data_IF_071560339894
#
_entry.id   IF_071560339894
#
_cell.length_a   1.000
_cell.length_b   1.000
_cell.length_c   1.000
_cell.angle_alpha   90.00
_cell.angle_beta   90.00
_cell.angle_gamma   90.00
#
_symmetry.space_group_name_H-M   'P 1'
#
loop_
_entity.id
_entity.type
_entity.pdbx_description
1 polymer ?
#
# COMPACT_ATOMS: atom_id res chain seq x y z
N UNK A 1 -27.71 40.21 25.19
CA UNK A 1 -27.46 40.35 23.67
C UNK A 1 -26.45 40.47 23.53
N UNK A 2 -25.10 41.19 24.73
CA UNK A 2 -23.72 41.47 23.95
C UNK A 2 -23.13 39.78 24.37
N UNK A 3 -23.48 38.89 25.14
CA UNK A 3 -23.45 37.60 25.68
C UNK A 3 -23.62 37.05 24.01
N UNK A 4 -24.70 36.55 23.16
CA UNK A 4 -24.72 36.49 21.98
C UNK A 4 -23.61 36.32 21.11
N UNK A 5 -23.15 37.81 20.82
CA UNK A 5 -22.09 38.00 20.12
C UNK A 5 -20.80 37.57 20.71
N UNK A 6 -20.62 37.70 21.89
CA UNK A 6 -19.08 36.74 22.04
C UNK A 6 -19.21 35.61 22.23
N UNK A 7 -20.01 34.81 22.24
CA UNK A 7 -20.11 33.13 21.55
C UNK A 7 -19.42 33.35 20.26
N UNK A 8 -19.60 34.30 19.60
CA UNK A 8 -19.59 33.84 18.11
C UNK A 8 -18.11 34.05 17.63
N UNK A 9 -17.45 35.06 18.54
CA UNK A 9 -15.74 35.37 18.29
C UNK A 9 -14.86 34.32 19.03
N UNK A 10 -15.81 33.25 19.62
CA UNK A 10 -15.17 31.62 20.45
C UNK A 10 -15.14 30.79 19.23
N UNK A 11 -15.57 30.94 17.93
CA UNK A 11 -15.56 30.36 17.23
C UNK A 11 -13.74 29.73 16.91
N UNK A 12 -13.54 28.19 16.83
CA UNK A 12 -12.19 27.69 16.86
C UNK A 12 -11.82 27.56 15.48
N UNK A 13 -12.52 27.95 14.45
CA UNK A 13 -12.28 28.00 13.47
C UNK A 13 -10.46 27.71 13.06
N UNK A 14 -9.90 28.86 13.54
CA UNK A 14 -8.47 28.42 13.53
C UNK A 14 -7.43 28.22 14.14
N UNK A 15 -8.13 27.14 15.26
CA UNK A 15 -7.46 26.44 15.45
C UNK A 15 -6.86 25.47 14.78
N UNK A 16 -5.17 24.42 14.89
CA UNK A 16 -4.73 23.83 14.43
C UNK A 16 -5.78 22.49 14.54
N UNK A 17 -5.76 21.53 13.98
CA UNK A 17 -6.42 19.82 14.11
C UNK A 17 -6.42 19.78 15.63
N UNK A 18 -6.99 19.33 16.05
CA UNK A 18 -7.07 18.38 17.77
C UNK A 18 -5.97 17.35 17.38
N UNK A 19 -4.96 17.04 18.36
CA UNK A 19 -4.36 15.97 18.50
C UNK A 19 -5.17 14.87 18.94
N UNK A 20 -6.37 15.06 20.07
CA UNK A 20 -7.39 13.67 20.29
C UNK A 20 -7.75 13.15 18.32
N UNK A 21 -8.26 14.17 17.77
CA UNK A 21 -9.13 13.70 16.42
C UNK A 21 -7.90 13.15 16.06
N UNK A 22 -6.65 13.23 15.74
CA UNK A 22 -5.46 13.05 15.08
C UNK A 22 -5.41 11.58 15.14
N UNK A 23 -4.97 11.82 16.93
CA UNK A 23 -4.83 10.14 17.47
C UNK A 23 -5.95 9.16 16.49
N UNK A 24 -7.41 9.55 17.23
CA UNK A 24 -8.32 8.80 16.60
C UNK A 24 -8.36 8.36 15.46
N UNK A 25 -8.05 9.47 14.45
CA UNK A 25 -8.24 8.85 12.94
C UNK A 25 -6.99 7.83 12.98
N UNK A 26 -5.52 8.19 13.58
CA UNK A 26 -4.78 6.95 13.30
C UNK A 26 -5.31 5.19 14.17
N UNK A 27 -5.66 5.64 15.06
CA UNK A 27 -6.00 4.44 15.56
C UNK A 27 -7.52 3.87 14.81
N UNK A 28 -8.15 4.40 13.84
CA UNK A 28 -9.34 4.22 13.40
C UNK A 28 -8.41 2.79 12.21
N UNK A 29 -7.45 3.81 11.93
CA UNK A 29 -6.38 3.21 10.56
C UNK A 29 -6.31 1.71 11.09
N UNK A 30 -5.76 1.69 12.35
CA UNK A 30 -4.95 0.41 13.11
C UNK A 30 -5.51 -0.40 13.24
N UNK A 31 -7.22 -0.15 13.82
CA UNK A 31 -8.33 -1.27 13.86
C UNK A 31 -8.51 -1.99 12.73
N UNK A 32 -8.37 -1.43 11.61
CA UNK A 32 -8.79 -1.26 10.34
C UNK A 32 -7.88 -2.70 9.57
N UNK A 33 -6.67 -2.11 9.95
CA UNK A 33 -5.35 -3.29 9.77
C UNK A 33 -5.48 -4.28 10.71
N UNK A 34 -5.70 -4.26 11.36
CA UNK A 34 -5.92 -5.30 12.53
C UNK A 34 -6.97 -6.80 12.32
N UNK A 35 -7.81 -6.10 11.53
CA UNK A 35 -8.76 -6.63 11.45
C UNK A 35 -8.72 -7.50 9.70
N UNK A 36 -7.92 -7.10 8.95
CA UNK A 36 -7.44 -7.90 8.24
C UNK A 36 -6.76 -9.52 7.85
N UNK A 37 -7.48 -10.20 6.50
CA UNK A 37 -6.90 -11.61 6.84
C UNK A 37 -5.80 -11.73 5.48
N UNK A 38 -4.39 -11.16 5.97
CA UNK A 38 -3.49 -11.17 4.99
C UNK A 38 -3.07 -12.98 4.16
N UNK A 39 -4.24 -13.36 4.78
CA UNK A 39 -4.00 -14.94 3.27
C UNK A 39 -5.14 -13.98 2.30
N UNK A 40 -5.58 -13.20 2.26
CA UNK A 40 -6.35 -13.03 1.13
C UNK A 40 -5.43 -11.57 0.65
N UNK A 41 -5.35 -11.59 -0.76
CA UNK A 41 -4.48 -10.33 -1.66
C UNK A 41 -4.91 -9.15 -1.47
N UNK A 42 -6.29 -9.05 -1.52
CA UNK A 42 -6.72 -7.78 -1.61
C UNK A 42 -6.47 -7.21 -0.10
N UNK A 43 -6.51 -7.85 0.71
CA UNK A 43 -6.39 -7.27 2.41
C UNK A 43 -4.66 -7.11 2.61
N UNK A 44 -4.02 -7.60 1.49
CA UNK A 44 -2.32 -7.34 1.66
C UNK A 44 -2.05 -6.14 0.92
N UNK A 45 -2.76 -5.75 -0.12
CA UNK A 45 -3.09 -4.61 -0.53
C UNK A 45 -3.31 -3.56 -0.28
N UNK A 46 -4.42 -3.69 1.14
CA UNK A 46 -5.33 -2.71 2.12
C UNK A 46 -4.38 -2.39 3.26
N UNK A 47 -3.40 -3.39 3.49
CA UNK A 47 -2.47 -3.21 4.55
C UNK A 47 -1.52 -2.11 3.94
N UNK A 48 -1.04 -2.04 3.01
CA UNK A 48 -0.23 -1.51 2.74
C UNK A 48 -0.65 0.01 2.14
N UNK A 49 -1.76 0.15 1.67
CA UNK A 49 -2.91 1.73 1.46
C UNK A 49 -2.76 2.36 2.96
N UNK A 50 -3.18 1.36 3.89
CA UNK A 50 -3.29 1.68 5.24
C UNK A 50 -2.10 2.57 5.85
N UNK A 51 -1.18 1.59 5.87
CA UNK A 51 0.63 2.05 5.99
C UNK A 51 0.92 3.62 5.36
N UNK A 52 0.60 3.75 4.24
CA UNK A 52 0.69 4.44 3.67
C UNK A 52 0.26 6.15 4.09
N UNK A 53 -1.48 5.87 4.34
CA UNK A 53 -2.22 6.94 5.19
C UNK A 53 -1.31 7.06 6.18
N UNK A 54 -1.28 6.35 7.47
CA UNK A 54 -0.74 6.26 8.48
C UNK A 54 0.51 7.10 8.90
N UNK A 55 1.88 6.62 7.50
CA UNK A 55 2.80 7.34 7.18
C UNK A 55 2.87 8.54 6.91
N UNK A 56 1.92 8.90 6.03
CA UNK A 56 1.66 10.33 5.29
C UNK A 56 1.07 11.51 7.01
N UNK A 57 0.26 10.49 7.34
CA UNK A 57 -0.08 11.54 8.77
C UNK A 57 1.08 11.73 9.81
N UNK A 58 1.57 10.75 10.01
CA UNK A 58 2.06 10.22 11.17
C UNK A 58 3.92 10.17 10.92
N UNK A 59 4.78 10.91 9.81
CA UNK A 59 6.23 10.16 9.82
C UNK A 59 7.22 10.45 10.49
N UNK A 60 7.14 9.14 11.19
CA UNK A 60 8.23 8.45 12.14
C UNK A 60 8.78 7.77 11.54
N UNK A 61 10.43 7.60 11.49
CA UNK A 61 11.40 7.08 10.56
C UNK A 61 10.98 5.21 11.41
N UNK A 62 10.87 4.96 12.69
CA UNK A 62 10.17 3.44 12.71
C UNK A 62 9.01 3.61 13.00
N UNK A 63 8.02 4.11 11.96
CA UNK A 63 6.58 3.80 12.23
C UNK A 63 6.48 2.21 11.52
N UNK A 64 7.03 1.87 10.72
CA UNK A 64 6.43 0.43 10.67
C UNK A 64 7.18 -0.58 11.10
N UNK A 65 8.56 -0.36 11.88
CA UNK A 65 8.91 -1.11 13.41
C UNK A 65 7.91 -1.42 14.06
N UNK A 66 7.13 -0.35 14.15
CA UNK A 66 6.02 -0.14 15.41
C UNK A 66 4.75 -0.70 15.20
N UNK A 67 4.37 -0.43 13.74
CA UNK A 67 2.96 -0.89 12.98
C UNK A 67 3.31 -2.32 13.24
N UNK A 68 4.24 -2.91 13.20
CA UNK A 68 4.44 -4.24 12.82
C UNK A 68 4.80 -4.95 14.07
N UNK A 69 5.21 -4.69 14.85
CA UNK A 69 4.70 -5.04 16.97
C UNK A 69 3.24 -4.98 16.95
N UNK A 70 2.51 -3.63 16.66
CA UNK A 70 1.01 -3.59 17.10
C UNK A 70 -0.04 -4.66 16.24
N UNK A 71 0.32 -5.07 14.66
CA UNK A 71 -0.35 -5.60 14.30
C UNK A 71 0.01 -7.57 14.46
N UNK A 72 1.71 -7.79 14.91
CA UNK A 72 1.74 -9.06 14.84
C UNK A 72 2.34 -9.04 14.24
N UNK A 73 2.95 -8.51 12.98
CA UNK A 73 3.92 -8.95 11.62
C UNK A 73 4.54 -8.56 11.56
N UNK A 74 5.59 -9.62 10.83
CA UNK A 74 7.05 -9.62 10.46
C UNK A 74 6.83 -7.72 9.28
N UNK A 75 8.15 -6.88 9.95
CA UNK A 75 8.69 -5.75 9.61
C UNK A 75 8.70 -5.97 7.65
N UNK A 76 9.27 -6.90 7.47
CA UNK A 76 9.37 -7.31 6.08
C UNK A 76 8.27 -7.44 5.30
N UNK A 77 6.55 -8.05 5.55
CA UNK A 77 6.46 -8.00 5.26
C UNK A 77 4.95 -6.63 5.09
N UNK A 78 5.43 -5.91 6.02
CA UNK A 78 4.64 -4.68 6.18
C UNK A 78 5.05 -3.93 5.51
N UNK A 79 6.62 -3.64 5.46
CA UNK A 79 7.39 -3.15 4.07
C UNK A 79 7.17 -3.56 2.99
N UNK A 80 7.16 -4.65 2.51
CA UNK A 80 6.44 -5.42 1.05
C UNK A 80 4.91 -4.66 0.75
N UNK A 81 3.92 -5.05 1.24
CA UNK A 81 2.71 -4.73 1.36
C UNK A 81 2.62 -3.21 0.98
N UNK A 82 3.31 -2.55 1.56
CA UNK A 82 3.48 -1.18 0.96
C UNK A 82 4.23 -0.82 -0.18
N UNK A 83 5.01 -1.66 -0.55
CA UNK A 83 5.87 -1.31 -1.84
C UNK A 83 4.69 -1.60 -3.04
N UNK A 84 4.38 -3.04 -2.49
CA UNK A 84 3.49 -3.43 -3.90
C UNK A 84 2.17 -2.52 -3.96
N UNK A 85 1.68 -2.35 -2.65
CA UNK A 85 0.37 -0.90 -2.90
C UNK A 85 0.97 -0.09 -3.89
N UNK A 86 1.95 0.18 -3.15
CA UNK A 86 2.02 1.83 -4.38
C UNK A 86 2.73 1.62 -5.66
N UNK A 87 3.03 0.01 -5.65
CA UNK A 87 3.55 -0.27 -7.29
C UNK A 87 1.92 -0.20 -8.34
N UNK A 88 1.34 -0.74 -7.43
CA UNK A 88 -0.10 -0.98 -7.88
C UNK A 88 -1.15 -0.40 -7.98
N UNK A 89 -1.53 0.75 -8.02
CA UNK A 89 -2.62 1.43 -7.95
C UNK A 89 -4.16 0.74 -8.65
N UNK A 90 -5.21 1.15 -7.60
CA UNK A 90 -6.37 -0.34 -7.63
C UNK A 90 -6.95 -0.27 -9.12
N UNK A 91 -6.45 0.67 -9.76
CA UNK A 91 -7.33 0.20 -11.27
C UNK A 91 -5.92 -0.66 -12.14
N UNK A 92 -4.84 -1.08 -11.46
CA UNK A 92 -4.08 -1.33 -11.79
C UNK A 92 -4.21 -2.95 -11.82
N UNK A 93 -4.94 -3.47 -10.62
CA UNK A 93 -4.94 -4.50 -9.64
C UNK A 93 -6.26 -5.59 -10.82
N UNK A 94 -5.80 -7.24 -10.56
CA UNK A 94 -6.55 -7.78 -11.66
C UNK A 94 -6.94 -9.15 -10.68
N UNK A 95 -8.37 -9.47 -10.85
CA UNK A 95 -8.96 -10.69 -9.80
C UNK A 95 -8.01 -11.60 -9.94
N UNK A 96 -7.85 -12.63 -8.96
CA UNK A 96 -7.61 -13.93 -9.21
C UNK A 96 -6.20 -14.07 -9.39
N UNK A 97 -5.48 -13.01 -9.46
CA UNK A 97 -3.65 -13.06 -9.41
C UNK A 97 -3.84 -13.34 -7.88
N UNK A 98 -2.81 -14.46 -7.94
CA UNK A 98 -1.47 -14.78 -6.64
C UNK A 98 -0.84 -13.18 -6.30
N UNK A 99 -0.65 -13.30 -5.31
CA UNK A 99 -0.02 -12.02 -4.22
C UNK A 99 1.71 -12.31 -5.24
N UNK A 100 2.08 -13.06 -5.22
CA UNK A 100 3.85 -13.30 -5.40
C UNK A 100 3.64 -12.84 -6.68
N UNK A 101 2.88 -12.88 -7.52
CA UNK A 101 3.13 -12.19 -9.19
C UNK A 101 3.40 -10.64 -9.10
N UNK A 102 2.12 -10.12 -8.26
CA UNK A 102 2.47 -8.63 -7.82
C UNK A 102 3.98 -8.10 -7.51
N UNK A 103 4.24 -9.04 -6.00
CA UNK A 103 5.66 -9.13 -5.77
C UNK A 103 6.40 -9.48 -6.47
N UNK A 104 6.78 -10.48 -7.13
CA UNK A 104 7.62 -10.10 -8.29
C UNK A 104 7.95 -8.93 -9.74
N UNK A 105 7.23 -8.98 -9.72
CA UNK A 105 6.86 -7.46 -10.60
C UNK A 105 7.18 -6.16 -10.00
N UNK A 106 6.84 -5.63 -8.87
CA UNK A 106 6.68 -4.85 -8.08
C UNK A 106 7.39 -3.21 -9.01
N UNK A 107 9.01 -3.81 -9.30
CA UNK A 107 9.94 -3.32 -9.77
C UNK A 107 9.98 -3.11 -11.06
N UNK A 108 9.20 -3.58 -12.19
CA UNK A 108 9.28 -3.69 -13.43
C UNK A 108 8.52 -2.52 -14.03
N UNK A 109 9.83 -1.93 -14.87
CA UNK A 109 8.85 -1.07 -15.69
C UNK A 109 7.64 -0.91 -16.32
N UNK A 110 7.28 -2.50 -17.06
CA UNK A 110 6.42 -3.18 -17.74
C UNK A 110 5.19 -3.74 -17.13
N UNK A 111 5.37 -3.54 -15.73
CA UNK A 111 4.59 -4.53 -14.81
C UNK A 111 3.34 -4.16 -14.75
N UNK A 112 2.39 -3.03 -15.13
CA UNK A 112 0.75 -3.03 -15.47
C UNK A 112 0.42 -4.12 -16.29
N UNK A 113 1.51 -3.85 -17.27
CA UNK A 113 1.43 -5.03 -18.98
C UNK A 113 1.61 -6.85 -18.51
N UNK A 114 2.36 -6.71 -17.51
CA UNK A 114 2.95 -8.05 -17.05
C UNK A 114 2.04 -8.29 -16.38
N UNK A 115 0.48 -7.37 -15.89
CA UNK A 115 -0.36 -8.23 -14.52
C UNK A 115 -0.85 -8.55 -15.63
N UNK A 116 -1.31 -7.42 -16.52
CA UNK A 116 -2.70 -7.65 -17.44
C UNK A 116 -2.44 -8.74 -18.46
N UNK A 117 -1.12 -9.61 -18.89
CA UNK A 117 -0.76 -10.46 -19.51
C UNK A 117 -1.17 -12.28 -18.77
N UNK A 118 -0.65 -12.17 -17.28
CA UNK A 118 -0.78 -12.98 -16.41
C UNK A 118 -2.13 -13.18 -16.10
N UNK A 119 -3.12 -11.98 -15.55
CA UNK A 119 -4.21 -12.56 -15.70
C UNK A 119 -4.97 -13.26 -16.57
N UNK A 120 -5.15 -12.40 -17.72
CA UNK A 120 -5.69 -12.95 -18.88
C UNK A 120 -5.33 -14.83 -19.22
N UNK A 121 -3.73 -14.73 -19.54
CA UNK A 121 -3.38 -16.10 -19.81
C UNK A 121 -2.97 -17.00 -18.62
N UNK A 122 -3.65 -16.60 -17.82
CA UNK A 122 -3.67 -17.38 -16.21
C UNK A 122 -2.17 -17.80 -15.61
N UNK A 123 -1.63 -17.01 -16.31
CA UNK A 123 0.00 -17.39 -15.64
C UNK A 123 0.67 -17.44 -14.03
N UNK A 124 1.11 -18.73 -13.88
CA UNK A 124 1.57 -19.02 -12.48
C UNK A 124 3.21 -17.99 -12.33
N UNK A 125 3.29 -18.36 -11.11
CA UNK A 125 4.58 -17.19 -10.59
C UNK A 125 5.88 -18.46 -11.59
N UNK A 126 6.13 -19.45 -12.41
CA UNK A 126 7.05 -20.07 -13.05
C UNK A 126 7.15 -19.32 -14.64
N UNK A 127 5.77 -19.17 -14.56
CA UNK A 127 5.64 -18.73 -16.39
C UNK A 127 6.27 -17.22 -16.10
N UNK A 128 5.50 -16.65 -15.11
CA UNK A 128 6.27 -15.03 -14.88
C UNK A 128 7.38 -15.02 -15.13
N UNK A 129 8.44 -15.68 -14.20
CA UNK A 129 9.30 -15.76 -14.19
C UNK A 129 10.32 -15.71 -14.96
N UNK A 130 9.41 -16.69 -16.21
CA UNK A 130 10.65 -17.33 -17.74
C UNK A 130 9.95 -15.81 -18.64
N UNK A 131 8.85 -15.24 -18.94
CA UNK A 131 8.64 -14.53 -19.19
C UNK A 131 9.49 -13.31 -19.02
N UNK A 132 10.01 -12.63 -17.51
CA UNK A 132 10.78 -11.75 -17.60
C UNK A 132 12.52 -12.20 -17.97
N UNK A 133 12.88 -13.39 -18.05
CA UNK A 133 14.16 -14.25 -18.04
C UNK A 133 13.98 -13.90 -20.09
N UNK A 134 13.25 -13.51 -20.40
CA UNK A 134 13.21 -13.86 -21.60
C UNK A 134 12.92 -12.50 -22.52
N UNK A 135 12.78 -11.27 -21.74
CA UNK A 135 12.30 -10.37 -21.76
C UNK A 135 13.54 -9.72 -21.47
N UNK A 136 14.47 -9.88 -20.76
CA UNK A 136 15.85 -9.35 -20.49
C UNK A 136 16.82 -10.23 -21.14
N UNK A 137 16.59 -11.32 -21.94
CA UNK A 137 17.85 -11.67 -22.71
C UNK A 137 17.29 -11.13 -23.91
N UNK A 138 15.87 -10.50 -24.61
CA UNK A 138 16.04 -9.87 -25.85
C UNK A 138 16.87 -8.73 -25.53
N UNK A 139 16.44 -8.30 -24.41
CA UNK A 139 16.78 -6.98 -24.27
C UNK A 139 18.93 -6.68 -24.14
N UNK A 140 19.12 -7.80 -23.59
CA UNK A 140 20.79 -7.59 -23.60
C UNK A 140 21.22 -8.05 -25.15
N UNK A 141 20.30 -9.06 -26.32
CA UNK A 141 20.61 -9.10 -26.92
C UNK A 141 20.22 -7.75 -27.96
N UNK A 142 19.30 -6.84 -27.85
CA UNK A 142 19.44 -5.92 -28.79
C UNK A 142 20.59 -4.46 -27.98
N UNK A 143 20.96 -4.75 -27.14
CA UNK A 143 22.32 -3.77 -26.07
C UNK A 143 23.38 -4.14 -26.73
N UNK A 144 23.71 -5.13 -27.52
CA UNK A 144 24.79 -6.14 -27.98
C UNK A 144 24.82 -5.90 -29.62
N UNK A 145 23.59 -5.92 -29.87
CA UNK A 145 23.65 -5.23 -31.66
C UNK A 145 23.38 -3.94 -31.69
#
# INVERSE_FOLDING_TARGET
MAVALTAHLQMPTMEPPDKEATVTAFETLLQEARSLDLARVDDRFRLGELAEAMRRDHPAGDLFERLAIDLEVDPGQLTEAWYVAMAFPPATRRPGLPWEIYRILRYHPERHELVSLAAHHSWDQARVERELADRFATQLGRAAG
#
